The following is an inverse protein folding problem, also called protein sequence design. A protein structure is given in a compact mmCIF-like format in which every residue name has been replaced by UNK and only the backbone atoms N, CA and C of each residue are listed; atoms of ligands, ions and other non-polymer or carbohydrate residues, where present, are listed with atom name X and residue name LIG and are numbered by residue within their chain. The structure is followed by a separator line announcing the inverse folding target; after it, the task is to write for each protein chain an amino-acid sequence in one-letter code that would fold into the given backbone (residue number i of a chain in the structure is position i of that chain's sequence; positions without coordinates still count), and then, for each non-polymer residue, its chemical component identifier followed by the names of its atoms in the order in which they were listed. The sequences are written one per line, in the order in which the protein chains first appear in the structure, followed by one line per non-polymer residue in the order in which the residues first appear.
data_IF_174142403594
#
_entry.id   IF_174142403594
#
_cell.length_a   1.000
_cell.length_b   1.000
_cell.length_c   1.000
_cell.angle_alpha   90.00
_cell.angle_beta   90.00
_cell.angle_gamma   90.00
#
_symmetry.space_group_name_H-M   'P 1'
#
loop_
_entity.id
_entity.type
_entity.pdbx_description
1 polymer ?
#
# COMPACT_ATOMS: atom_id res chain seq x y z
N UNK A 1 25.25 -37.09 7.80
CA UNK A 1 24.16 -35.80 7.61
C UNK A 1 24.84 -34.65 7.88
N UNK A 2 25.87 -34.34 8.74
CA UNK A 2 25.72 -33.24 9.49
C UNK A 2 26.65 -32.21 8.63
N UNK A 3 27.17 -32.56 7.90
CA UNK A 3 28.33 -31.92 7.00
C UNK A 3 27.66 -30.84 5.49
N UNK A 4 26.71 -31.82 5.30
CA UNK A 4 25.84 -31.37 4.24
C UNK A 4 24.67 -30.28 4.42
N UNK A 5 24.24 -30.19 6.07
CA UNK A 5 23.10 -29.43 6.25
C UNK A 5 24.22 -28.08 6.66
N UNK A 6 25.38 -28.09 7.13
CA UNK A 6 25.96 -27.19 7.27
C UNK A 6 26.64 -26.09 6.69
N UNK A 7 26.38 -26.73 4.81
CA UNK A 7 26.68 -26.03 3.67
C UNK A 7 25.93 -25.40 3.32
N UNK A 8 24.78 -24.81 4.11
CA UNK A 8 23.34 -23.96 3.62
C UNK A 8 23.96 -22.59 4.45
N UNK A 9 24.54 -22.77 5.39
CA UNK A 9 25.37 -21.68 6.81
C UNK A 9 26.43 -21.10 6.74
N UNK A 10 27.68 -21.46 5.62
CA UNK A 10 28.66 -21.40 5.23
C UNK A 10 29.27 -19.83 4.79
N UNK A 11 28.13 -19.54 4.50
CA UNK A 11 28.13 -17.40 4.29
C UNK A 11 27.69 -16.60 5.05
N UNK A 12 26.92 -17.48 6.07
CA UNK A 12 26.35 -16.40 7.11
C UNK A 12 27.50 -16.03 8.18
N UNK A 13 27.34 -14.45 8.18
CA UNK A 13 28.14 -13.34 8.63
C UNK A 13 27.04 -12.94 10.27
N UNK A 14 27.68 -12.53 10.67
CA UNK A 14 27.26 -12.05 12.11
C UNK A 14 27.15 -10.57 11.46
N UNK A 15 25.86 -9.86 12.05
CA UNK A 15 25.50 -8.30 12.07
C UNK A 15 26.29 -7.59 13.17
N UNK A 16 26.97 -8.17 13.98
CA UNK A 16 27.94 -7.37 14.76
C UNK A 16 29.11 -7.49 14.56
N UNK A 17 29.57 -8.32 13.07
CA UNK A 17 30.94 -8.53 12.79
C UNK A 17 31.43 -7.06 12.34
N UNK A 18 32.71 -6.49 12.55
CA UNK A 18 33.16 -5.30 12.22
C UNK A 18 33.31 -5.03 11.02
N UNK A 19 32.77 -4.50 9.92
CA UNK A 19 32.56 -4.13 9.09
C UNK A 19 34.17 -3.37 8.13
N UNK A 20 34.21 -2.28 8.79
CA UNK A 20 35.09 -1.27 8.80
C UNK A 20 35.30 -0.93 10.17
N UNK A 21 37.00 0.10 10.13
CA UNK A 21 37.35 0.96 11.18
C UNK A 21 37.93 2.25 10.85
N UNK A 22 37.81 2.76 11.86
CA UNK A 22 38.19 4.52 11.19
C UNK A 22 39.57 4.50 11.70
N UNK A 23 39.82 6.19 11.75
CA UNK A 23 41.45 6.28 11.69
C UNK A 23 42.09 6.04 13.39
N UNK A 24 40.75 6.57 14.32
CA UNK A 24 40.52 6.81 15.56
C UNK A 24 40.56 5.05 16.57
N UNK A 25 40.18 4.15 15.70
CA UNK A 25 40.16 2.87 16.00
C UNK A 25 38.98 1.97 16.22
N UNK A 26 37.52 3.18 16.00
CA UNK A 26 36.51 2.65 16.30
C UNK A 26 36.20 1.58 15.26
N UNK A 27 35.35 0.33 15.85
CA UNK A 27 34.97 -0.64 14.64
C UNK A 27 33.18 -0.09 14.06
N UNK A 28 32.78 0.09 13.23
CA UNK A 28 31.93 0.09 12.24
C UNK A 28 31.46 -1.36 11.86
N UNK A 29 30.20 -1.70 12.30
CA UNK A 29 29.41 -3.25 12.28
C UNK A 29 28.82 -3.05 11.22
N UNK A 30 28.18 -4.11 10.70
CA UNK A 30 27.14 -4.25 9.68
C UNK A 30 26.40 -4.04 9.87
N UNK A 31 25.30 -3.95 11.02
CA UNK A 31 24.30 -3.32 11.64
C UNK A 31 24.14 -1.72 11.49
N UNK A 32 25.63 -1.27 11.78
CA UNK A 32 25.40 0.34 11.62
C UNK A 32 25.24 0.98 10.11
N UNK A 33 25.48 -0.17 9.03
CA UNK A 33 25.00 0.17 8.17
C UNK A 33 23.92 -0.23 7.54
N UNK A 34 23.44 -1.02 8.12
CA UNK A 34 21.92 -1.75 7.64
C UNK A 34 21.26 -0.42 7.60
N UNK A 35 20.61 -0.03 6.44
CA UNK A 35 19.36 1.29 6.55
C UNK A 35 17.70 0.23 6.66
N UNK A 36 16.77 1.37 7.05
CA UNK A 36 15.61 0.66 6.74
C UNK A 36 15.46 1.22 5.56
N UNK A 37 14.38 0.20 4.19
CA UNK A 37 13.97 0.78 3.08
C UNK A 37 12.85 1.58 2.94
N UNK A 38 12.31 1.88 4.28
CA UNK A 38 11.19 2.65 3.90
C UNK A 38 11.39 4.23 3.87
N UNK A 39 11.26 4.55 3.04
CA UNK A 39 11.56 6.35 3.39
C UNK A 39 10.08 7.07 3.57
N UNK A 40 10.56 7.77 4.23
CA UNK A 40 9.53 8.08 5.29
C UNK A 40 9.26 9.47 4.46
N UNK A 41 9.53 9.91 3.66
CA UNK A 41 8.97 11.09 2.47
C UNK A 41 8.02 10.43 2.04
N UNK A 42 8.39 9.77 1.46
CA UNK A 42 7.04 8.71 0.28
C UNK A 42 6.13 8.27 1.45
N UNK A 43 6.12 7.79 2.27
CA UNK A 43 4.83 6.95 3.06
C UNK A 43 4.34 8.77 3.61
N UNK A 44 4.98 10.03 4.03
CA UNK A 44 3.93 11.40 4.23
C UNK A 44 3.50 11.61 2.96
N UNK A 45 4.22 11.82 2.03
CA UNK A 45 3.37 11.92 0.59
C UNK A 45 2.00 11.48 0.20
N UNK A 46 2.18 9.93 0.40
CA UNK A 46 1.44 8.67 0.17
C UNK A 46 -0.34 8.82 1.22
N UNK A 47 0.36 9.22 2.42
CA UNK A 47 -0.87 9.95 3.79
C UNK A 47 -1.34 11.34 3.19
N UNK A 48 -0.63 12.05 3.13
CA UNK A 48 -1.27 13.32 2.49
C UNK A 48 -1.95 13.44 1.31
N UNK A 49 -1.95 12.55 0.07
CA UNK A 49 -2.22 12.33 -1.22
C UNK A 49 -3.79 11.14 -0.30
N UNK A 50 -3.73 10.31 0.21
CA UNK A 50 -4.80 10.07 0.62
C UNK A 50 -6.02 10.38 1.42
N UNK A 51 -5.72 11.40 2.09
CA UNK A 51 -6.47 12.11 2.80
C UNK A 51 -6.78 13.32 1.48
N UNK A 52 -6.58 13.67 0.88
CA UNK A 52 -6.92 14.61 -0.17
C UNK A 52 -8.14 13.68 -1.21
N UNK A 53 -7.71 12.46 -1.30
CA UNK A 53 -8.54 11.69 -2.20
C UNK A 53 -9.95 11.27 -1.56
N UNK A 54 -9.76 11.15 -0.18
CA UNK A 54 -10.63 11.17 0.74
C UNK A 54 -11.71 12.95 0.47
N UNK A 55 -11.24 13.29 0.62
CA UNK A 55 -12.09 15.17 0.30
C UNK A 55 -12.58 15.00 -1.22
N UNK A 56 -12.04 14.35 -1.68
CA UNK A 56 -12.52 14.58 -3.45
C UNK A 56 -13.24 13.89 -3.90
N UNK A 57 -13.77 12.40 -3.22
CA UNK A 57 -15.04 11.99 -2.82
C UNK A 57 -16.11 11.81 -2.78
N UNK A 58 -15.83 13.09 -1.34
CA UNK A 58 -16.92 13.25 -1.27
C UNK A 58 -17.87 14.98 -1.51
N UNK A 59 -16.61 15.37 -2.15
CA UNK A 59 -16.80 16.64 -3.00
C UNK A 59 -17.40 16.51 -4.70
N UNK A 60 -16.81 15.26 -5.15
CA UNK A 60 -17.13 14.84 -6.76
C UNK A 60 -18.35 13.99 -6.98
N UNK A 61 -18.44 12.75 -6.06
CA UNK A 61 -19.28 11.71 -6.27
C UNK A 61 -20.56 12.01 -5.82
N UNK A 62 -21.71 11.70 -6.22
CA UNK A 62 -23.01 11.81 -5.42
C UNK A 62 -23.22 10.53 -4.72
N UNK A 63 -24.24 10.48 -3.43
CA UNK A 63 -24.45 9.38 -2.50
C UNK A 63 -24.25 8.09 -3.07
N UNK A 64 -25.01 7.91 -4.63
CA UNK A 64 -24.77 6.49 -4.81
C UNK A 64 -23.34 6.36 -5.43
N UNK A 65 -22.78 7.02 -6.31
CA UNK A 65 -21.73 7.03 -6.81
C UNK A 65 -20.47 6.61 -5.97
N UNK A 66 -20.82 7.40 -4.26
CA UNK A 66 -19.89 7.36 -3.41
C UNK A 66 -20.10 5.90 -2.83
N UNK A 67 -20.87 5.46 -2.55
CA UNK A 67 -21.58 4.38 -1.69
C UNK A 67 -20.46 3.17 -2.50
N UNK A 68 -21.08 3.34 -4.06
CA UNK A 68 -20.68 1.72 -4.93
C UNK A 68 -18.96 1.75 -4.94
N UNK A 69 -18.44 3.34 -5.02
CA UNK A 69 -16.77 3.01 -4.84
C UNK A 69 -15.98 3.06 -3.44
N UNK A 70 -16.64 3.25 -2.41
CA UNK A 70 -16.44 2.43 -1.40
C UNK A 70 -16.40 1.42 -1.23
N UNK A 71 -17.95 0.10 -1.51
CA UNK A 71 -17.79 -0.70 -1.85
C UNK A 71 -16.44 -1.50 -2.61
N UNK A 72 -16.35 -1.30 -3.47
CA UNK A 72 -15.41 -1.35 -4.24
C UNK A 72 -14.14 -1.72 -4.51
N UNK A 73 -13.73 -0.49 -3.48
CA UNK A 73 -12.40 -0.44 -3.23
C UNK A 73 -12.18 -0.48 -1.75
N UNK A 74 -12.85 -1.41 -0.97
CA UNK A 74 -12.74 -1.00 0.36
C UNK A 74 -12.38 0.13 1.22
N UNK A 75 -12.85 0.87 1.09
CA UNK A 75 -12.32 2.14 1.76
C UNK A 75 -13.29 2.82 3.23
N UNK A 76 -13.04 3.27 3.97
CA UNK A 76 -13.08 3.62 5.50
C UNK A 76 -13.13 2.25 6.36
N UNK A 77 -12.41 1.76 6.11
CA UNK A 77 -12.13 0.38 6.82
C UNK A 77 -13.04 -0.67 6.51
N UNK A 78 -13.48 -0.93 5.23
CA UNK A 78 -14.79 -2.18 4.68
C UNK A 78 -14.05 -2.79 3.96
N UNK A 79 -14.52 -4.05 3.62
CA UNK A 79 -13.54 -4.95 2.54
C UNK A 79 -13.77 -4.44 1.22
N UNK A 80 -13.02 -4.20 0.44
CA UNK A 80 -13.47 -4.58 -1.34
C UNK A 80 -14.04 -5.80 -1.69
N UNK A 81 -15.38 -5.30 -2.24
CA UNK A 81 -16.44 -6.26 -3.00
C UNK A 81 -16.20 -5.80 -4.17
N UNK A 82 -15.95 -7.29 -5.31
CA UNK A 82 -16.64 -7.39 -6.89
C UNK A 82 -17.80 -6.88 -7.29
N UNK A 83 -17.71 -5.95 -8.36
CA UNK A 83 -19.13 -5.70 -9.15
C UNK A 83 -20.24 -6.58 -8.54
N UNK A 84 -20.15 -7.76 -9.09
CA UNK A 84 -21.89 -8.63 -8.69
C UNK A 84 -21.69 -8.60 -6.98
N UNK A 85 -20.71 -8.37 -6.38
CA UNK A 85 -21.64 -8.82 -4.44
C UNK A 85 -21.87 -7.13 -4.00
N UNK A 86 -20.97 -6.59 -4.69
CA UNK A 86 -21.75 -5.10 -4.57
C UNK A 86 -23.47 -4.80 -5.36
N UNK A 87 -23.46 -5.29 -6.66
CA UNK A 87 -25.00 -5.49 -7.19
C UNK A 87 -25.84 -6.50 -6.26
N UNK A 88 -25.58 -7.85 -5.66
CA UNK A 88 -26.15 -8.14 -4.79
C UNK A 88 -26.60 -7.80 -3.96
N UNK A 89 -25.77 -6.87 -3.16
CA UNK A 89 -26.02 -5.70 -1.78
C UNK A 89 -26.78 -5.04 -2.05
N UNK A 90 -26.85 -4.31 -3.63
CA UNK A 90 -27.62 -3.37 -3.71
C UNK A 90 -28.71 -3.14 -4.58
N UNK A 91 -29.39 -4.85 -4.63
CA UNK A 91 -30.29 -5.37 -5.53
C UNK A 91 -30.54 -4.51 -6.82
N UNK A 92 -28.96 -4.32 -7.37
CA UNK A 92 -29.40 -3.58 -8.78
C UNK A 92 -28.31 -4.60 -9.51
N UNK A 93 -28.43 -4.62 -11.07
CA UNK A 93 -27.78 -5.35 -11.98
C UNK A 93 -25.78 -5.32 -12.02
N UNK A 94 -25.20 -6.02 -12.04
CA UNK A 94 -23.89 -5.81 -12.07
C UNK A 94 -23.78 -5.01 -13.36
N UNK A 95 -24.61 -4.73 -14.40
CA UNK A 95 -24.42 -3.78 -15.63
C UNK A 95 -24.10 -2.94 -15.10
N UNK A 96 -25.29 -2.01 -14.61
CA UNK A 96 -25.73 -0.95 -13.54
C UNK A 96 -24.42 -0.35 -13.06
N UNK A 97 -24.16 -1.38 -11.74
CA UNK A 97 -22.95 -1.27 -10.95
C UNK A 97 -21.87 -0.74 -11.58
N UNK A 98 -21.42 -1.15 -13.12
CA UNK A 98 -20.17 -0.99 -13.79
C UNK A 98 -20.52 0.66 -14.44
N UNK A 99 -21.80 0.85 -14.72
CA UNK A 99 -22.03 1.90 -15.75
C UNK A 99 -21.85 2.95 -14.67
N UNK A 100 -22.13 3.19 -13.72
CA UNK A 100 -21.97 3.94 -12.14
C UNK A 100 -20.60 4.27 -11.64
N UNK A 101 -19.67 2.23 -11.08
CA UNK A 101 -18.56 2.76 -11.06
C UNK A 101 -17.65 3.87 -12.18
N UNK A 102 -17.98 3.47 -13.78
CA UNK A 102 -17.11 3.68 -14.94
C UNK A 102 -16.91 5.17 -14.61
N UNK A 103 -18.48 5.74 -14.47
CA UNK A 103 -18.40 7.67 -14.38
C UNK A 103 -18.55 8.11 -13.22
N UNK A 104 -18.22 7.54 -11.77
CA UNK A 104 -17.30 8.11 -10.66
C UNK A 104 -15.87 8.30 -11.06
N UNK A 105 -15.25 7.03 -11.54
CA UNK A 105 -13.99 7.10 -11.95
C UNK A 105 -13.22 7.98 -12.97
N UNK A 106 -14.37 8.45 -13.83
CA UNK A 106 -14.32 9.58 -14.60
C UNK A 106 -13.85 10.86 -14.00
N UNK A 107 -15.10 11.14 -13.24
CA UNK A 107 -14.95 12.26 -12.13
C UNK A 107 -13.84 12.75 -11.42
N UNK A 108 -13.71 11.09 -10.65
CA UNK A 108 -12.18 11.74 -9.71
C UNK A 108 -11.20 11.62 -10.69
N UNK A 109 -10.85 11.22 -11.64
CA UNK A 109 -9.79 11.52 -12.18
C UNK A 109 -9.65 12.65 -13.02
N UNK A 110 -10.85 13.32 -12.96
CA UNK A 110 -10.75 14.96 -13.07
C UNK A 110 -10.51 16.11 -11.95
N UNK A 111 -11.01 15.50 -10.88
CA UNK A 111 -10.38 15.84 -9.79
C UNK A 111 -9.34 16.14 -9.63
N UNK A 112 -9.02 14.39 -8.86
CA UNK A 112 -7.44 13.94 -8.89
C UNK A 112 -6.11 14.31 -9.62
N UNK A 113 -6.41 14.90 -11.19
CA UNK A 113 -5.23 14.79 -11.98
C UNK A 113 -4.74 16.04 -11.92
#
# INVERSE_FOLDING_TARGET
MHFRSLKKTANDVSIEEPASSDKDGNSLCLMDILTDSEDVAERIELLVRAEQMYIDLDKCLDEREREIIVMRYGLFGKPALTQREAAKKLGISRSYVSRIEKRALEKLREELG
#
